data_IF_546260998669
#
_entry.id   IF_546260998669
#
_cell.length_a   1.000
_cell.length_b   1.000
_cell.length_c   1.000
_cell.angle_alpha   90.00
_cell.angle_beta   90.00
_cell.angle_gamma   90.00
#
_symmetry.space_group_name_H-M   'P 1'
#
loop_
_entity.id
_entity.type
_entity.pdbx_description
1 polymer ?
#
# COMPACT_ATOMS: atom_id res chain seq x y z
N UNK A 1 3.69 -2.21 5.27
CA UNK A 1 3.05 -3.01 6.45
C UNK A 1 1.60 -3.88 6.34
N UNK A 2 1.09 -4.71 6.76
CA UNK A 2 -0.14 -5.02 6.23
C UNK A 2 -1.45 -4.62 6.12
N UNK A 3 -2.47 -4.35 4.83
CA UNK A 3 -3.32 -3.51 4.98
C UNK A 3 -4.21 -3.39 6.65
N UNK A 4 -4.17 -4.72 7.24
CA UNK A 4 -5.04 -4.80 8.40
C UNK A 4 -4.38 -4.24 9.29
N UNK A 5 -3.54 -4.20 9.18
CA UNK A 5 -2.93 -3.12 10.56
C UNK A 5 -2.78 -1.71 10.00
N UNK A 6 -2.66 -1.34 8.57
CA UNK A 6 -3.03 -0.27 8.46
C UNK A 6 -4.36 0.67 8.91
N UNK A 7 -5.17 -0.47 8.76
CA UNK A 7 -6.76 -0.11 8.72
C UNK A 7 -6.67 0.06 10.81
N UNK A 8 -5.96 -0.73 11.35
CA UNK A 8 -6.09 -1.31 13.03
C UNK A 8 -5.77 0.25 13.36
N UNK A 9 -4.32 0.76 12.68
CA UNK A 9 -3.56 2.26 13.33
C UNK A 9 -4.33 3.64 13.17
N UNK A 10 -5.26 3.41 11.89
CA UNK A 10 -5.51 4.35 11.40
C UNK A 10 -7.33 4.94 12.01
N UNK A 11 -8.03 3.49 12.39
CA UNK A 11 -9.09 3.57 13.04
C UNK A 11 -8.86 4.63 14.55
N UNK A 12 -7.45 3.59 15.24
CA UNK A 12 -7.13 3.96 16.69
C UNK A 12 -6.82 5.83 16.69
N UNK A 13 -6.01 6.43 15.17
CA UNK A 13 -5.97 7.63 14.97
C UNK A 13 -7.20 8.31 15.11
N UNK A 14 -8.20 7.80 14.41
CA UNK A 14 -9.44 8.48 13.64
C UNK A 14 -10.45 8.52 15.41
N UNK A 15 -10.34 7.10 16.17
CA UNK A 15 -10.89 7.52 17.72
C UNK A 15 -10.57 8.70 18.61
N UNK A 16 -8.75 8.76 18.35
CA UNK A 16 -8.69 9.81 19.18
C UNK A 16 -8.90 10.85 19.27
N UNK A 17 -8.78 10.99 17.25
CA UNK A 17 -9.38 12.69 17.22
C UNK A 17 -10.75 12.99 17.40
N UNK A 18 -11.62 12.03 17.20
CA UNK A 18 -13.00 11.63 17.98
C UNK A 18 -13.38 12.42 19.25
N UNK A 19 -12.62 11.02 20.16
CA UNK A 19 -12.70 11.43 21.11
C UNK A 19 -12.44 13.02 21.59
N UNK A 20 -11.22 13.41 20.95
CA UNK A 20 -10.85 14.96 21.37
C UNK A 20 -11.40 16.37 21.08
N UNK A 21 -12.47 15.92 20.07
CA UNK A 21 -13.10 16.62 19.14
C UNK A 21 -14.82 16.53 19.26
N UNK A 22 -14.84 15.35 19.57
CA UNK A 22 -16.61 15.03 19.36
C UNK A 22 -16.76 14.55 17.80
N UNK A 23 -16.09 14.72 16.92
CA UNK A 23 -16.57 14.42 15.38
C UNK A 23 -16.34 13.30 15.19
N UNK A 24 -17.74 13.05 15.33
CA UNK A 24 -17.99 11.61 14.55
C UNK A 24 -17.16 11.05 13.39
N UNK A 25 -17.22 11.87 12.44
CA UNK A 25 -16.79 11.98 10.79
C UNK A 25 -15.40 11.65 11.19
N UNK A 26 -14.48 11.68 11.93
CA UNK A 26 -12.88 11.29 12.24
C UNK A 26 -12.86 9.97 11.99
N UNK A 27 -13.28 8.92 12.35
CA UNK A 27 -12.89 7.93 12.57
C UNK A 27 -13.56 7.02 11.08
N UNK A 28 -14.08 7.06 10.13
CA UNK A 28 -14.40 6.94 9.42
C UNK A 28 -13.77 7.25 7.97
N UNK A 29 -13.52 8.62 8.16
CA UNK A 29 -12.23 8.91 7.54
C UNK A 29 -10.95 8.95 7.43
N UNK A 30 -10.61 8.85 9.08
CA UNK A 30 -9.42 8.34 8.83
C UNK A 30 -8.95 6.41 8.56
N UNK A 31 -10.13 5.75 8.57
CA UNK A 31 -10.26 4.64 8.50
C UNK A 31 -9.95 4.39 6.91
N UNK A 32 -10.64 5.07 6.23
CA UNK A 32 -10.85 5.23 4.79
C UNK A 32 -9.18 5.84 4.12
N UNK A 33 -9.30 7.06 4.73
CA UNK A 33 -7.61 7.62 4.27
C UNK A 33 -6.09 6.27 4.50
N UNK A 34 -6.11 5.39 5.63
CA UNK A 34 -5.13 4.79 6.16
C UNK A 34 -5.42 3.32 5.23
N UNK A 35 -6.57 3.03 4.93
CA UNK A 35 -6.71 1.79 3.55
C UNK A 35 -6.98 1.74 2.49
N UNK A 36 -7.50 2.90 1.61
CA UNK A 36 -7.49 3.05 0.53
C UNK A 36 -6.24 3.04 -0.13
N UNK A 37 -4.81 3.34 0.49
CA UNK A 37 -3.92 3.02 -0.19
C UNK A 37 -3.39 2.04 -0.69
N UNK A 38 -3.44 1.05 0.28
CA UNK A 38 -3.66 -0.26 0.03
C UNK A 38 -3.97 -1.24 -1.03
N UNK A 39 -5.47 -0.39 -2.39
CA UNK A 39 -6.09 -0.82 -3.09
C UNK A 39 -5.25 -0.34 -4.14
N UNK A 40 -3.92 0.07 -4.40
CA UNK A 40 -3.43 0.44 -5.38
C UNK A 40 -2.43 -0.99 -5.99
N UNK A 41 -2.31 -2.07 -4.57
CA UNK A 41 -1.60 -3.43 -5.39
C UNK A 41 -2.40 -4.09 -5.90
N UNK A 42 -3.61 -3.70 -6.27
CA UNK A 42 -4.75 -4.34 -6.89
C UNK A 42 -4.06 -4.55 -8.79
N UNK A 43 -3.84 -3.51 -8.87
CA UNK A 43 -2.85 -3.62 -9.96
C UNK A 43 -1.53 -3.78 -10.25
N UNK A 44 -0.47 -3.85 -9.34
CA UNK A 44 0.76 -4.97 -8.97
C UNK A 44 0.39 -6.15 -9.09
N UNK A 45 -0.52 -6.89 -8.40
CA UNK A 45 -0.97 -8.51 -8.36
C UNK A 45 -1.94 -8.58 -9.91
N UNK A 46 -2.30 -7.35 -10.63
CA UNK A 46 -2.81 -8.30 -11.77
C UNK A 46 -1.74 -8.03 -12.37
N UNK A 47 -0.55 -7.39 -12.66
CA UNK A 47 0.78 -6.94 -13.66
C UNK A 47 1.54 -8.43 -13.17
N UNK A 48 1.35 -8.92 -11.89
CA UNK A 48 2.31 -9.96 -11.54
C UNK A 48 2.09 -11.29 -11.56
N UNK A 49 0.62 -11.74 -11.70
CA UNK A 49 -0.47 -12.67 -11.66
C UNK A 49 -0.66 -12.98 -12.97
N UNK A 50 -1.34 -12.06 -13.63
CA UNK A 50 -1.88 -11.85 -14.84
C UNK A 50 -0.64 -11.60 -16.22
N UNK A 51 -0.10 -10.26 -16.02
CA UNK A 51 0.83 -9.84 -17.26
C UNK A 51 2.34 -10.94 -17.24
N UNK A 52 2.56 -11.22 -16.19
CA UNK A 52 3.69 -12.20 -15.56
C UNK A 52 4.85 -11.06 -15.86
N UNK A 53 4.58 -9.75 -15.03
CA UNK A 53 5.77 -9.17 -14.67
C UNK A 53 5.75 -7.89 -13.74
N UNK A 54 7.15 -8.72 -13.31
CA UNK A 54 7.30 -8.61 -11.76
C UNK A 54 8.38 -7.25 -11.59
N UNK A 55 8.47 -6.52 -12.89
CA UNK A 55 9.01 -5.88 -13.03
C UNK A 55 8.42 -4.40 -12.65
N UNK A 56 7.57 -4.12 -12.60
CA UNK A 56 6.54 -3.09 -12.28
C UNK A 56 5.36 -2.98 -11.05
N UNK A 57 5.79 -2.45 -10.33
CA UNK A 57 5.18 -2.06 -9.25
C UNK A 57 4.36 -0.68 -9.03
N UNK A 58 3.05 -0.27 -9.78
CA UNK A 58 2.08 0.93 -10.07
C UNK A 58 1.18 1.42 -8.71
N UNK A 59 1.69 1.89 -8.01
CA UNK A 59 0.87 2.58 -6.66
C UNK A 59 0.90 4.24 -6.49
N UNK A 60 -0.62 4.63 -7.29
CA UNK A 60 -0.53 5.87 -6.99
C UNK A 60 -1.05 6.66 -5.60
N UNK A 61 -1.63 6.19 -4.78
CA UNK A 61 -1.78 6.37 -3.71
C UNK A 61 -0.87 6.52 -2.31
N UNK A 62 -0.12 5.57 -2.74
CA UNK A 62 1.64 5.25 -1.79
C UNK A 62 2.40 6.57 -1.98
N UNK A 63 2.14 7.95 -2.20
CA UNK A 63 2.62 9.20 -2.49
C UNK A 63 2.69 9.92 -1.67
N UNK A 64 4.14 10.73 -1.15
CA UNK A 64 4.38 11.52 0.04
C UNK A 64 4.04 12.91 -1.07
N UNK A 65 3.74 13.49 -2.29
CA UNK A 65 2.90 14.44 -2.89
C UNK A 65 1.56 14.52 -2.49
N UNK A 66 0.77 13.11 -2.09
CA UNK A 66 -0.62 13.51 -1.51
C UNK A 66 -0.56 13.69 -0.19
N UNK A 67 0.29 13.47 0.67
CA UNK A 67 0.47 13.57 2.00
C UNK A 67 1.08 14.97 2.44
N UNK A 68 1.60 15.87 1.22
CA UNK A 68 1.79 17.59 1.25
C UNK A 68 0.63 18.02 0.39
N UNK A 69 0.00 17.66 -0.92
CA UNK A 69 -1.36 18.14 -0.84
C UNK A 69 -2.15 17.84 0.13
N UNK A 70 -2.99 17.04 0.65
CA UNK A 70 -3.70 16.72 2.17
C UNK A 70 -3.53 18.01 3.12
N UNK A 71 -1.86 17.45 3.58
CA UNK A 71 -1.56 18.91 4.57
C UNK A 71 -1.74 20.26 4.10
N UNK A 72 -1.16 20.85 2.91
CA UNK A 72 -1.85 21.82 2.44
C UNK A 72 -2.86 22.45 2.87
N UNK A 73 -3.97 21.64 2.35
CA UNK A 73 -5.82 21.91 2.07
C UNK A 73 -6.02 21.24 3.53
N UNK A 74 -5.76 20.77 4.72
CA UNK A 74 -6.04 21.00 6.31
C UNK A 74 -5.49 22.43 6.66
N UNK A 75 -3.76 22.62 6.07
CA UNK A 75 -3.63 24.17 6.92
C UNK A 75 -4.07 25.31 6.37
N UNK A 76 -4.52 25.02 4.80
CA UNK A 76 -5.22 26.87 4.36
C UNK A 76 -6.63 26.15 3.99
N UNK A 77 -7.10 25.62 3.65
CA UNK A 77 -8.62 25.36 3.59
C UNK A 77 -10.14 25.00 3.91
N UNK A 78 -9.07 24.09 4.62
CA UNK A 78 -10.40 22.62 5.44
C UNK A 78 -9.91 22.30 6.93
N UNK A 79 -9.91 23.19 7.64
CA UNK A 79 -9.27 23.01 9.09
C UNK A 79 -10.45 22.56 10.21
N UNK A 80 -11.05 21.31 9.51
CA UNK A 80 -11.67 20.63 10.15
C UNK A 80 -11.55 19.36 11.02
N UNK A 81 -11.51 18.37 12.35
CA UNK A 81 -10.95 17.79 12.73
C UNK A 81 -11.46 16.25 11.96
N UNK A 82 -11.44 16.06 11.10
CA UNK A 82 -12.32 14.91 10.44
C UNK A 82 -11.10 14.54 9.06
N UNK A 83 -10.56 16.13 8.48
CA UNK A 83 -9.52 16.14 7.25
C UNK A 83 -8.27 16.56 8.76
N UNK A 84 -7.93 16.64 9.87
CA UNK A 84 -7.20 15.97 10.39
C UNK A 84 -6.83 15.08 10.92
N UNK A 85 -7.95 14.09 10.88
CA UNK A 85 -7.76 12.32 11.27
C UNK A 85 -7.27 12.11 9.78
N UNK A 86 -7.87 12.89 8.68
CA UNK A 86 -7.56 11.95 7.11
C UNK A 86 -5.63 12.29 7.42
N UNK A 87 -5.53 13.54 7.49
CA UNK A 87 -3.99 14.20 7.43
C UNK A 87 -2.86 12.95 8.24
N UNK A 88 -3.30 12.63 9.57
CA UNK A 88 -2.76 11.73 10.35
C UNK A 88 -2.55 9.86 9.87
N UNK A 89 -3.67 9.87 9.29
CA UNK A 89 -3.58 8.77 8.87
C UNK A 89 -3.11 8.05 7.95
N UNK A 90 -2.98 9.25 6.98
CA UNK A 90 -2.36 8.83 6.08
C UNK A 90 -0.51 8.83 5.91
N UNK A 91 -0.22 10.17 6.48
CA UNK A 91 0.90 10.03 7.28
C UNK A 91 1.90 9.12 8.02
N UNK A 92 0.91 8.31 8.93
CA UNK A 92 0.96 7.39 9.55
C UNK A 92 0.98 5.80 8.71
N UNK A 93 0.31 5.73 7.73
CA UNK A 93 0.61 4.55 6.47
C UNK A 93 1.91 4.95 6.16
N UNK A 94 1.88 6.01 5.38
CA UNK A 94 3.33 6.32 4.91
C UNK A 94 4.66 5.95 5.12
N UNK A 95 4.27 6.53 6.40
CA UNK A 95 5.60 6.27 7.29
C UNK A 95 5.78 4.96 8.26
N UNK A 96 4.83 4.19 8.29
CA UNK A 96 5.22 2.90 8.57
C UNK A 96 5.14 1.84 7.61
N UNK A 97 4.87 2.18 6.29
CA UNK A 97 5.37 1.74 4.76
C UNK A 97 7.06 2.27 4.32
N UNK A 98 7.87 3.35 4.77
CA UNK A 98 8.62 4.04 4.75
C UNK A 98 9.68 2.90 5.50
N UNK A 99 9.37 2.26 6.86
CA UNK A 99 9.79 2.14 8.03
C UNK A 99 10.02 0.56 8.05
N UNK A 100 9.10 -0.16 7.34
CA UNK A 100 8.73 -1.54 7.21
C UNK A 100 8.89 -2.16 6.21
N UNK A 101 8.37 -1.64 4.92
CA UNK A 101 8.55 -1.98 3.58
C UNK A 101 10.41 -2.01 3.50
N UNK A 102 11.33 -1.11 3.48
CA UNK A 102 12.36 -0.87 3.53
C UNK A 102 12.72 -0.49 2.30
N UNK A 103 11.84 -0.18 1.67
CA UNK A 103 11.94 1.13 0.28
C UNK A 103 13.08 1.72 0.13
N UNK A 104 13.44 2.57 -0.77
CA UNK A 104 14.27 3.83 -1.18
C UNK A 104 13.45 5.53 -0.53
N UNK A 105 14.15 6.11 0.18
CA UNK A 105 13.05 7.11 0.72
C UNK A 105 12.36 8.01 -0.20
N UNK A 106 12.50 8.13 -1.84
CA UNK A 106 12.04 8.66 -2.91
C UNK A 106 11.30 7.28 -3.57
N UNK A 107 11.31 5.74 -2.92
CA UNK A 107 10.23 4.82 -3.15
C UNK A 107 8.49 5.36 -3.50
N UNK A 108 8.11 6.13 -2.31
CA UNK A 108 7.19 6.42 -2.24
C UNK A 108 6.80 7.90 -2.76
N UNK A 109 8.06 8.62 -4.09
CA UNK A 109 7.43 9.55 -4.35
C UNK A 109 6.74 9.06 -5.46
N UNK A 110 5.94 10.18 -6.27
CA UNK A 110 5.01 9.40 -7.57
C UNK A 110 5.79 10.23 -8.19
N UNK A 111 6.40 11.42 -8.42
CA UNK A 111 7.43 12.11 -9.47
C UNK A 111 8.68 11.25 -10.01
N UNK A 112 9.42 10.81 -8.68
CA UNK A 112 10.62 9.90 -8.76
C UNK A 112 10.13 8.24 -9.40
N UNK A 113 8.90 7.95 -9.19
CA UNK A 113 8.48 6.75 -9.41
C UNK A 113 8.39 6.91 -11.05
N UNK A 114 7.14 7.70 -11.66
CA UNK A 114 6.82 8.06 -13.12
C UNK A 114 8.62 8.66 -13.75
N UNK A 115 9.60 9.26 -13.09
CA UNK A 115 10.85 9.60 -13.81
C UNK A 115 11.66 7.59 -14.27
N UNK A 116 11.18 6.99 -12.79
CA UNK A 116 11.82 5.39 -13.22
C UNK A 116 11.10 5.23 -13.72
N UNK A 117 9.74 4.89 -14.37
CA UNK A 117 9.03 4.50 -15.27
C UNK A 117 8.62 3.28 -14.20
N UNK A 118 8.16 3.25 -13.30
CA UNK A 118 7.42 2.52 -12.31
C UNK A 118 8.03 1.22 -12.25
N UNK A 119 9.25 0.63 -12.11
CA UNK A 119 10.53 -0.20 -12.42
C UNK A 119 11.01 -0.11 -10.72
N UNK A 120 10.11 -1.40 -10.07
CA UNK A 120 9.80 -1.99 -8.74
C UNK A 120 11.20 -1.96 -8.67
N UNK A 121 12.42 -3.05 -8.84
CA UNK A 121 13.95 -2.80 -8.76
C UNK A 121 14.54 -1.60 -8.58
N UNK A 122 14.24 -0.65 -8.62
CA UNK A 122 14.71 0.67 -8.65
C UNK A 122 14.07 1.77 -7.23
N UNK A 123 13.00 1.24 -6.86
CA UNK A 123 12.01 1.80 -5.81
C UNK A 123 12.27 1.12 -4.67
N UNK A 124 12.22 -0.16 -5.27
CA UNK A 124 11.96 -1.41 -3.67
C UNK A 124 12.71 -2.71 -4.21
N UNK A 125 14.17 -2.92 -4.39
CA UNK A 125 15.27 -3.92 -5.13
C UNK A 125 14.78 -4.92 -3.73
N UNK A 126 13.98 -5.36 -2.79
CA UNK A 126 13.85 -6.31 -1.79
C UNK A 126 12.24 -7.25 -2.20
N UNK A 127 11.64 -6.12 -2.91
CA UNK A 127 10.24 -6.41 -3.23
C UNK A 127 9.60 -7.44 -3.74
N UNK A 128 10.07 -8.61 -2.77
CA UNK A 128 9.73 -10.15 -4.21
C UNK A 128 8.55 -10.77 -3.61
N UNK A 129 8.11 -11.03 -4.40
CA UNK A 129 6.23 -11.31 -4.47
C UNK A 129 6.04 -12.08 -3.34
N UNK A 130 6.25 -11.79 -2.09
CA UNK A 130 6.01 -12.71 -1.09
C UNK A 130 4.48 -12.95 -0.77
N UNK A 131 3.93 -11.75 -1.38
CA UNK A 131 1.98 -11.07 -0.88
C UNK A 131 1.01 -11.89 -1.21
N UNK A 132 1.51 -13.23 -2.13
CA UNK A 132 0.14 -14.55 -2.17
C UNK A 132 0.25 -15.14 -0.69
N UNK A 133 2.14 -15.12 -0.09
CA UNK A 133 2.21 -16.56 1.10
C UNK A 133 1.21 -16.16 2.42
N UNK A 134 1.03 -14.65 2.53
CA UNK A 134 0.18 -14.59 3.11
C UNK A 134 -1.69 -14.91 3.13
N UNK A 135 -2.03 -14.54 1.58
CA UNK A 135 -3.06 -15.14 1.58
C UNK A 135 -3.64 -17.00 1.54
N UNK A 136 -2.48 -17.37 1.43
CA UNK A 136 -2.51 -18.74 1.27
C UNK A 136 -2.26 -19.31 2.73
N UNK A 137 -1.64 -18.75 4.08
CA UNK A 137 -1.77 -19.27 4.99
C UNK A 137 -2.99 -19.15 5.75
N UNK A 138 -4.12 -18.40 5.55
CA UNK A 138 -5.35 -18.65 6.38
C UNK A 138 -5.94 -19.49 5.59
N UNK A 139 -5.69 -20.31 3.98
CA UNK A 139 -6.84 -21.16 3.50
C UNK A 139 -6.67 -22.71 3.75
N UNK A 140 -7.70 -23.59 3.41
CA UNK A 140 -7.26 -24.68 4.11
C UNK A 140 -6.42 -25.75 2.84
N UNK A 141 -5.99 -26.70 3.12
CA UNK A 141 -4.96 -27.48 2.51
C UNK A 141 -4.76 -27.52 1.44
N UNK A 142 -6.14 -28.29 0.98
CA UNK A 142 -6.90 -29.17 -0.49
C UNK A 142 -6.73 -27.66 -0.98
N UNK A 143 -7.19 -26.37 -0.59
CA UNK A 143 -7.48 -25.12 -1.63
C UNK A 143 -5.79 -24.29 -2.15
N UNK A 144 -5.20 -24.52 -0.76
CA UNK A 144 -3.84 -23.99 -0.57
C UNK A 144 -3.16 -24.48 -1.68
N UNK A 145 -2.75 -26.23 -1.70
CA UNK A 145 -2.33 -26.52 -2.87
C UNK A 145 -1.69 -25.89 -4.70
N UNK A 146 -3.13 -26.36 -4.76
CA UNK A 146 -3.36 -25.99 -6.35
C UNK A 146 -3.33 -24.62 -6.40
N UNK A 147 -3.36 -23.37 -5.55
CA UNK A 147 -3.37 -21.81 -5.51
C UNK A 147 -2.15 -21.85 -5.17
N UNK A 148 -1.06 -22.39 -4.62
CA UNK A 148 0.35 -22.22 -4.56
C UNK A 148 1.38 -22.49 -5.83
N UNK A 149 0.91 -24.06 -6.00
CA UNK A 149 1.24 -24.25 -7.62
C UNK A 149 1.02 -22.78 -8.75
N UNK A 150 -0.40 -22.38 -8.58
CA UNK A 150 -0.41 -21.41 -9.36
C UNK A 150 -0.13 -19.86 -9.67
N UNK A 151 0.20 -19.59 -8.48
CA UNK A 151 0.94 -18.40 -8.06
C UNK A 151 2.68 -18.84 -8.84
N UNK A 152 2.93 -19.79 -8.28
CA UNK A 152 4.63 -20.37 -8.52
C UNK A 152 4.83 -20.31 -9.91
N UNK A 153 3.97 -20.31 -11.04
CA UNK A 153 3.47 -21.11 -11.63
C UNK A 153 3.62 -19.02 -13.04
N UNK A 154 3.12 -18.27 -11.98
CA UNK A 154 3.15 -16.84 -12.30
C UNK A 154 4.42 -16.11 -12.08
N UNK A 155 5.31 -16.85 -11.32
CA UNK A 155 6.17 -15.82 -10.82
C UNK A 155 7.46 -15.87 -11.07
N UNK A 156 7.70 -17.51 -11.28
CA UNK A 156 8.76 -17.85 -11.84
C UNK A 156 9.19 -18.13 -13.50
N UNK A 157 10.46 -17.07 -14.04
CA UNK A 157 10.47 -17.43 -15.29
C UNK A 157 10.37 -18.65 -15.73
N UNK A 158 10.01 -18.66 -17.43
CA UNK A 158 10.17 -20.16 -17.84
C UNK A 158 11.55 -20.39 -18.02
N UNK A 159 11.77 -22.02 -17.77
CA UNK A 159 13.34 -21.85 -17.66
C UNK A 159 13.63 -21.63 -19.52
N UNK A 160 14.82 -21.16 -19.50
CA UNK A 160 15.69 -21.32 -21.32
C UNK A 160 14.84 -22.73 -21.74
N UNK A 161 14.72 -22.08 -23.60
CA UNK A 161 14.21 -23.17 -24.10
C UNK A 161 15.51 -24.26 -24.10
N UNK A 162 15.69 -25.20 -24.54
CA UNK A 162 17.00 -26.01 -24.34
C UNK A 162 17.48 -25.90 -25.66
N UNK A 163 18.93 -25.67 -25.61
CA UNK A 163 19.62 -25.06 -26.74
C UNK A 163 19.86 -26.35 -27.41
#
# INVERSE_FOLDING_TARGET
>A
MQPVAHLAVSAAIGGGVWAATGQVNALPAAAAAGFLPDFDHFLDYYNWYVRRDLGRMIVFLHAWELLIAGALVYAFAVREPWMQAVVLAYASHIAADQIFNRGRLYGYSLIARAALRFRAERTHPRHHARTYRHLLRNLPPFVRGPLRRWFESRITPAPPAPS
#
